data_IF_816857982691
#
_entry.id   IF_816857982691
#
_cell.length_a   1.000
_cell.length_b   1.000
_cell.length_c   1.000
_cell.angle_alpha   90.00
_cell.angle_beta   90.00
_cell.angle_gamma   90.00
#
_symmetry.space_group_name_H-M   'P 1'
#
loop_
_entity.id
_entity.type
_entity.pdbx_description
1 polymer ?
#
# COMPACT_ATOMS: atom_id res chain seq x y z
N UNK A 1 11.56 13.33 4.63
CA UNK A 1 11.31 12.77 3.64
C UNK A 1 11.96 11.37 3.72
N UNK A 2 12.64 10.38 3.25
CA UNK A 2 12.25 9.35 3.30
C UNK A 2 12.29 8.31 4.92
N UNK A 3 13.14 8.98 5.66
CA UNK A 3 13.35 8.06 6.86
C UNK A 3 11.72 7.98 7.57
N UNK A 4 11.49 9.08 7.77
CA UNK A 4 10.02 9.33 8.23
C UNK A 4 9.20 8.48 7.74
N UNK A 5 9.16 8.22 6.66
CA UNK A 5 7.97 7.32 5.76
C UNK A 5 8.52 6.27 6.26
N UNK A 6 9.62 5.70 5.64
CA UNK A 6 9.90 4.55 6.70
C UNK A 6 9.90 3.72 8.13
N UNK A 7 10.23 5.00 8.95
CA UNK A 7 9.55 4.75 10.40
C UNK A 7 8.11 4.79 10.53
N UNK A 8 7.32 5.14 9.94
CA UNK A 8 6.04 4.79 9.81
C UNK A 8 5.59 3.66 9.29
N UNK A 9 6.34 3.00 8.60
CA UNK A 9 6.10 1.82 8.45
C UNK A 9 6.67 0.92 8.86
N UNK A 10 7.77 0.92 9.74
CA UNK A 10 8.10 0.14 10.79
C UNK A 10 7.54 -0.07 12.01
N UNK A 11 6.48 1.28 12.32
CA UNK A 11 5.54 0.81 13.51
C UNK A 11 4.67 -0.21 13.45
N UNK A 12 4.47 -0.48 12.25
CA UNK A 12 3.32 -1.30 12.15
C UNK A 12 3.79 -2.85 12.27
N UNK A 13 2.97 -3.57 12.83
CA UNK A 13 3.65 -5.15 12.96
C UNK A 13 4.30 -5.75 12.29
N UNK A 14 4.65 -6.49 12.79
CA UNK A 14 5.30 -7.84 11.62
C UNK A 14 4.45 -8.65 11.03
N UNK A 15 4.09 -8.61 9.86
CA UNK A 15 2.63 -9.14 8.92
C UNK A 15 2.87 -8.09 7.68
N UNK A 16 2.21 -8.31 6.54
CA UNK A 16 2.41 -7.81 5.48
C UNK A 16 1.31 -6.75 6.03
N UNK A 17 1.79 -5.57 5.49
CA UNK A 17 0.90 -4.59 5.80
C UNK A 17 -0.30 -4.23 5.43
N UNK A 18 -0.95 -3.55 6.34
CA UNK A 18 -2.20 -2.94 5.85
C UNK A 18 -1.96 -1.19 5.58
N UNK A 19 -1.92 -1.48 3.84
CA UNK A 19 -1.27 -0.30 2.82
C UNK A 19 -2.04 0.20 2.78
N UNK A 20 -2.66 1.41 1.56
CA UNK A 20 -3.62 1.79 0.93
C UNK A 20 -3.52 0.94 -0.50
N UNK A 21 -2.45 0.35 -0.86
CA UNK A 21 -2.76 -1.03 -1.99
C UNK A 21 -3.17 -2.21 -1.55
N UNK A 22 -2.99 -2.67 -0.11
CA UNK A 22 -3.32 -3.83 0.20
C UNK A 22 -5.15 -3.54 0.47
N UNK A 23 -5.49 -2.58 1.02
CA UNK A 23 -6.90 -2.25 1.30
C UNK A 23 -7.37 -2.16 -0.07
N UNK A 24 -7.30 -1.56 -0.81
CA UNK A 24 -7.28 -1.72 -2.40
C UNK A 24 -8.02 -2.82 -2.93
N UNK A 25 -6.79 -3.52 -2.75
CA UNK A 25 -6.89 -4.99 -3.55
C UNK A 25 -7.59 -5.86 -2.95
N UNK A 26 -7.93 -5.47 -1.79
CA UNK A 26 -8.38 -6.43 -0.69
C UNK A 26 -10.43 -5.76 -1.31
N UNK A 27 -10.47 -4.51 -1.62
CA UNK A 27 -11.34 -4.37 -2.11
C UNK A 27 -12.26 -4.43 -3.50
N UNK A 28 -11.45 -4.76 -4.07
CA UNK A 28 -11.50 -5.09 -5.38
C UNK A 28 -11.92 -6.89 -5.41
N UNK A 29 -10.97 -7.42 -4.55
CA UNK A 29 -11.41 -9.06 -4.06
C UNK A 29 -12.89 -9.15 -3.79
N UNK A 30 -13.25 -8.00 -2.57
CA UNK A 30 -14.90 -8.20 -2.21
C UNK A 30 -15.78 -8.26 -3.06
N UNK A 31 -15.47 -7.04 -4.62
CA UNK A 31 -16.11 -6.49 -5.20
C UNK A 31 -16.74 -7.71 -6.04
N UNK A 32 -15.56 -7.93 -6.57
CA UNK A 32 -15.68 -9.50 -7.25
C UNK A 32 -16.52 -10.88 -6.52
N UNK A 33 -16.15 -11.05 -5.42
CA UNK A 33 -17.25 -11.68 -4.45
C UNK A 33 -18.43 -11.43 -4.35
N UNK A 34 -18.92 -10.54 -3.92
CA UNK A 34 -20.10 -9.97 -3.92
C UNK A 34 -20.80 -10.02 -5.34
N UNK A 35 -19.94 -10.02 -6.16
CA UNK A 35 -20.67 -9.87 -7.86
C UNK A 35 -21.47 -11.25 -8.29
N UNK A 36 -20.76 -12.80 -7.67
CA UNK A 36 -21.01 -13.73 -8.12
C UNK A 36 -21.42 -14.63 -6.92
N UNK A 37 -21.95 -13.72 -5.20
CA UNK A 37 -22.42 -14.39 -4.47
C UNK A 37 -23.63 -14.60 -4.88
N UNK A 38 -24.63 -15.71 -4.44
CA UNK A 38 -26.01 -15.78 -4.72
C UNK A 38 -26.63 -15.80 -3.47
N UNK A 39 -25.97 -16.70 -2.75
CA UNK A 39 -26.51 -16.68 -1.11
C UNK A 39 -26.80 -15.15 -0.48
N UNK A 40 -27.76 -14.83 0.10
CA UNK A 40 -28.43 -13.61 0.91
C UNK A 40 -27.63 -13.30 2.36
N UNK A 41 -27.57 -14.57 2.86
CA UNK A 41 -27.01 -13.80 4.24
C UNK A 41 -25.25 -13.93 4.01
N UNK A 42 -24.52 -15.03 2.85
CA UNK A 42 -22.79 -14.44 2.65
C UNK A 42 -22.74 -13.29 2.09
N UNK A 43 -23.77 -12.50 0.83
CA UNK A 43 -23.68 -11.01 0.33
C UNK A 43 -23.78 -9.84 1.62
N UNK A 44 -24.62 -10.27 2.65
CA UNK A 44 -24.35 -9.15 3.85
C UNK A 44 -22.59 -9.06 4.43
N UNK A 45 -22.66 -10.34 4.76
CA UNK A 45 -21.32 -10.89 5.54
C UNK A 45 -20.38 -10.07 4.20
N UNK A 46 -20.23 -10.27 3.30
CA UNK A 46 -19.32 -10.01 1.90
C UNK A 46 -19.23 -8.15 1.78
N UNK A 47 -20.75 -7.35 1.91
CA UNK A 47 -20.71 -5.76 1.93
C UNK A 47 -20.37 -5.26 3.31
N UNK A 48 -20.48 -6.38 4.51
CA UNK A 48 -20.06 -5.79 5.66
C UNK A 48 -18.31 -5.58 5.85
N UNK A 49 -18.09 -7.00 5.20
CA UNK A 49 -16.21 -6.78 4.97
C UNK A 49 -15.65 -5.71 3.95
N UNK A 50 -16.58 -5.28 3.02
CA UNK A 50 -16.46 -4.42 2.06
C UNK A 50 -16.64 -2.70 2.93
N UNK A 51 -17.45 -2.70 3.55
CA UNK A 51 -17.68 -1.50 4.43
C UNK A 51 -16.09 -0.90 5.15
N UNK A 52 -15.99 -1.83 6.07
CA UNK A 52 -15.21 -1.97 7.07
C UNK A 52 -13.55 -1.91 5.92
N UNK A 53 -13.78 -2.26 5.20
CA UNK A 53 -11.93 -2.25 4.23
C UNK A 53 -11.93 -0.61 3.67
N UNK A 54 -13.08 -0.57 3.53
CA UNK A 54 -13.28 0.96 3.03
C UNK A 54 -13.39 2.05 4.26
N UNK A 55 -13.77 1.51 5.40
CA UNK A 55 -13.37 2.97 6.63
C UNK A 55 -11.82 2.74 6.85
N UNK A 56 -11.19 1.56 7.01
CA UNK A 56 -9.87 1.58 7.25
C UNK A 56 -8.86 2.06 6.03
N UNK A 57 -9.39 2.22 4.45
CA UNK A 57 -9.00 3.11 3.37
C UNK A 57 -9.16 3.88 3.43
N UNK A 58 -9.98 4.86 4.30
CA UNK A 58 -9.82 6.22 4.53
C UNK A 58 -9.15 6.53 5.44
N UNK A 59 -9.11 5.91 7.12
CA UNK A 59 -8.19 6.52 7.94
C UNK A 59 -6.92 6.13 7.87
N UNK A 60 -6.42 5.38 6.98
CA UNK A 60 -4.83 5.42 6.31
C UNK A 60 -4.65 6.69 5.38
N UNK A 61 -5.77 7.07 4.47
CA UNK A 61 -6.02 8.52 4.03
C UNK A 61 -5.74 9.66 4.57
N UNK A 62 -6.24 9.87 5.34
CA UNK A 62 -6.73 10.53 6.71
C UNK A 62 -6.15 11.29 7.47
N UNK A 63 -4.69 10.41 7.93
CA UNK A 63 -3.85 11.06 8.20
C UNK A 63 -2.63 11.92 7.39
N UNK A 64 -2.66 13.17 7.76
CA UNK A 64 -1.93 14.40 6.86
C UNK A 64 -0.30 14.17 6.91
N UNK A 65 0.12 13.64 8.21
CA UNK A 65 1.52 13.38 8.61
C UNK A 65 2.13 12.22 7.15
N UNK A 66 1.28 11.04 7.18
CA UNK A 66 1.62 9.85 6.20
C UNK A 66 1.32 10.30 4.85
N UNK A 67 0.18 11.36 4.60
CA UNK A 67 0.00 11.27 3.00
C UNK A 67 1.82 12.59 2.40
N UNK A 68 2.07 13.15 3.15
CA UNK A 68 2.62 14.51 2.75
C UNK A 68 4.32 13.62 3.10
N UNK A 69 4.57 12.58 4.06
CA UNK A 69 5.70 11.42 3.62
C UNK A 69 5.80 10.37 2.54
N UNK A 70 5.06 10.25 2.15
CA UNK A 70 4.46 9.61 1.33
C UNK A 70 4.91 10.12 -0.49
N UNK A 71 4.55 11.10 0.03
CA UNK A 71 4.63 12.04 -1.47
C UNK A 71 6.29 12.48 -1.15
N UNK A 72 6.71 13.02 -0.26
CA UNK A 72 8.34 13.00 0.37
C UNK A 72 9.02 11.85 -0.35
N UNK A 73 8.52 10.94 -0.11
CA UNK A 73 9.20 9.65 -0.44
C UNK A 73 9.02 9.16 -1.81
N UNK A 74 8.01 9.52 -2.15
CA UNK A 74 7.45 9.23 -4.38
C UNK A 74 8.87 10.09 -4.93
N UNK A 75 8.93 11.67 -4.40
CA UNK A 75 9.91 11.98 -5.24
C UNK A 75 11.25 12.10 -5.30
N UNK A 76 11.54 11.49 -3.94
CA UNK A 76 12.95 11.47 -3.74
C UNK A 76 13.83 9.97 -3.76
N UNK A 77 12.18 9.07 -3.88
CA UNK A 77 13.06 7.53 -3.82
C UNK A 77 13.79 7.01 -5.31
N UNK A 78 13.66 7.74 -6.25
CA UNK A 78 14.11 7.29 -7.49
C UNK A 78 15.62 7.29 -7.49
N UNK A 79 15.94 8.74 -7.02
CA UNK A 79 17.07 9.36 -7.11
C UNK A 79 18.40 8.88 -6.04
N UNK A 80 17.63 8.66 -4.95
CA UNK A 80 17.70 8.13 -3.21
C UNK A 80 18.70 6.39 -4.15
N UNK A 81 17.45 5.77 -4.84
CA UNK A 81 17.99 4.43 -5.37
C UNK A 81 19.20 4.44 -6.13
N UNK A 82 19.15 5.22 -7.17
CA UNK A 82 19.71 5.18 -8.28
C UNK A 82 21.47 5.56 -7.61
N UNK A 83 21.48 6.43 -6.58
CA UNK A 83 22.48 6.96 -6.46
C UNK A 83 23.13 5.82 -4.97
N UNK A 84 22.38 5.38 -4.36
CA UNK A 84 22.66 4.19 -3.35
C UNK A 84 23.11 2.50 -4.06
N UNK A 85 22.10 2.42 -5.40
CA UNK A 85 22.25 0.88 -5.70
C UNK A 85 20.86 0.02 -4.76
N UNK A 86 19.94 1.05 -4.72
CA UNK A 86 18.79 0.19 -3.73
C UNK A 86 18.09 -0.69 -4.71
N UNK A 87 17.68 -1.70 -5.12
CA UNK A 87 16.69 -2.30 -5.79
C UNK A 87 15.24 -1.99 -5.54
N UNK A 88 14.58 -2.48 -6.18
CA UNK A 88 12.90 -2.77 -5.94
C UNK A 88 12.85 -3.35 -4.62
N UNK A 89 13.54 -4.42 -5.15
CA UNK A 89 13.34 -5.59 -4.05
C UNK A 89 14.00 -5.24 -2.51
N UNK A 90 14.60 -4.46 -2.24
CA UNK A 90 15.08 -4.03 -1.25
C UNK A 90 13.90 -3.42 -0.50
N UNK A 91 13.49 -2.29 -1.18
CA UNK A 91 12.27 -1.37 -0.91
C UNK A 91 11.16 -2.67 -0.01
N UNK A 92 10.70 -3.47 -1.26
CA UNK A 92 9.85 -4.68 -1.39
C UNK A 92 9.58 -4.72 0.58
N UNK A 93 10.97 -5.44 0.28
CA UNK A 93 11.53 -6.44 1.78
C UNK A 93 11.41 -5.80 2.82
N UNK A 94 11.21 -4.04 2.83
CA UNK A 94 11.26 -3.58 4.46
C UNK A 94 9.86 -2.63 4.21
N UNK A 95 8.72 -3.33 3.31
CA UNK A 95 7.57 -3.31 3.45
C UNK A 95 6.88 -1.74 2.19
N UNK A 96 7.82 -0.97 1.52
CA UNK A 96 7.30 -0.45 0.74
C UNK A 96 6.34 -0.92 -0.23
N UNK A 97 5.47 -0.23 -0.48
CA UNK A 97 4.19 -0.92 -1.32
C UNK A 97 4.64 -0.63 -2.55
N UNK A 98 4.17 -1.80 -3.57
CA UNK A 98 4.31 -1.68 -5.18
C UNK A 98 4.13 -0.15 -5.65
N UNK A 99 3.01 0.37 -5.32
CA UNK A 99 1.94 1.34 -6.05
C UNK A 99 3.06 2.97 -5.37
N UNK A 100 3.74 2.83 -4.95
CA UNK A 100 4.34 3.71 -4.33
C UNK A 100 5.86 3.67 -5.24
N UNK A 101 6.51 2.59 -5.03
CA UNK A 101 7.34 2.52 -5.98
C UNK A 101 7.47 2.73 -7.61
N UNK A 102 6.43 2.35 -8.07
CA UNK A 102 5.80 2.60 -9.28
C UNK A 102 5.56 4.31 -9.55
N UNK A 103 4.48 4.63 -8.76
CA UNK A 103 4.70 6.46 -8.41
C UNK A 103 6.57 7.08 -8.12
N UNK A 104 7.26 6.66 -7.33
CA UNK A 104 8.16 7.34 -7.46
C UNK A 104 9.08 6.84 -8.36
N UNK A 105 8.44 6.17 -9.41
CA UNK A 105 9.49 5.67 -10.49
C UNK A 105 10.75 4.89 -10.48
N UNK A 106 10.93 3.76 -9.83
CA UNK A 106 11.28 2.68 -9.36
C UNK A 106 11.07 2.05 -9.77
N UNK A 107 12.20 1.28 -11.13
CA UNK A 107 11.93 -0.10 -11.90
C UNK A 107 11.71 -1.30 -11.11
N UNK A 108 10.97 -1.85 -11.20
CA UNK A 108 10.69 -3.58 -10.86
C UNK A 108 11.90 -4.28 -11.37
N UNK A 109 12.56 -3.76 -12.37
CA UNK A 109 14.03 -4.85 -12.68
C UNK A 109 14.79 -3.82 -13.19
N UNK A 110 15.74 -4.77 -12.72
CA UNK A 110 17.63 -4.44 -12.67
C UNK A 110 17.75 -3.83 -13.73
N UNK A 111 18.31 -2.84 -13.91
CA UNK A 111 18.51 -2.45 -15.59
C UNK A 111 20.17 -3.25 -15.45
N UNK A 112 19.66 -3.94 -15.72
CA UNK A 112 21.24 -4.86 -16.61
C UNK A 112 22.06 -4.07 -17.16
#
# INVERSE_FOLDING_TARGET
MIKGYLEVLRSRRPGRPITRESLQRKLGNLDNKIAVEEDALRKVELIQQRIETEQALSAVSESPDVAALEAGFIEAAKSYSERKGISYSAWRQIGVPADVLRKAGVPRTRRT
#
